data_IF_456131285680
#
_entry.id   IF_456131285680
#
_cell.length_a   1.000
_cell.length_b   1.000
_cell.length_c   1.000
_cell.angle_alpha   90.00
_cell.angle_beta   90.00
_cell.angle_gamma   90.00
#
_symmetry.space_group_name_H-M   'P 1'
#
loop_
_entity.id
_entity.type
_entity.pdbx_description
1 polymer ?
#
# COMPACT_ATOMS: atom_id res chain seq x y z
N UNK A 1 -18.51 10.10 1.87
CA UNK A 1 -16.85 10.04 1.15
C UNK A 1 -16.09 8.76 1.57
N UNK A 2 -15.91 8.21 0.54
CA UNK A 2 -15.31 7.19 0.14
C UNK A 2 -13.95 7.32 1.26
N UNK A 3 -13.63 6.22 2.05
CA UNK A 3 -12.38 6.39 2.81
C UNK A 3 -11.46 5.74 1.71
N UNK A 4 -10.16 6.84 1.54
CA UNK A 4 -8.80 6.69 0.85
C UNK A 4 -8.52 5.59 1.16
N UNK A 5 -8.03 4.73 0.74
CA UNK A 5 -7.50 3.16 1.38
C UNK A 5 -5.69 2.98 1.56
N UNK A 6 -5.54 3.05 2.95
CA UNK A 6 -4.09 2.45 3.22
C UNK A 6 -4.06 1.12 3.16
N UNK A 7 -3.16 0.44 2.51
CA UNK A 7 -2.97 -1.01 2.58
C UNK A 7 -1.34 -1.27 3.55
N UNK A 8 -1.99 -2.83 4.17
CA UNK A 8 -0.70 -3.03 4.81
C UNK A 8 0.19 -3.82 4.09
N UNK A 9 1.31 -4.11 3.73
CA UNK A 9 2.28 -4.85 2.83
C UNK A 9 2.60 -5.78 3.95
N UNK A 10 2.58 -7.28 2.59
CA UNK A 10 3.73 -8.43 3.33
C UNK A 10 5.06 -8.10 3.80
N UNK A 11 5.77 -7.55 3.26
CA UNK A 11 6.84 -5.92 3.34
C UNK A 11 6.96 -5.73 4.56
N UNK A 12 6.38 -5.62 5.25
CA UNK A 12 5.90 -4.81 6.21
C UNK A 12 5.34 -3.92 6.20
N UNK A 13 5.40 -3.21 5.22
CA UNK A 13 5.53 -1.55 5.35
C UNK A 13 4.03 -0.97 5.20
N UNK A 14 3.63 -0.12 5.00
CA UNK A 14 2.45 0.32 4.50
C UNK A 14 2.18 1.65 3.59
N UNK A 15 1.34 1.59 2.31
CA UNK A 15 1.62 2.37 1.07
C UNK A 15 0.08 2.83 0.89
N UNK A 16 -0.25 4.00 0.89
CA UNK A 16 -1.21 4.52 0.07
C UNK A 16 -1.39 4.52 -1.93
N UNK A 17 -2.41 4.82 -1.99
CA UNK A 17 -2.38 4.74 -3.34
C UNK A 17 -1.48 5.93 -4.07
N UNK A 18 -1.09 6.53 -3.93
CA UNK A 18 -0.09 7.67 -4.20
C UNK A 18 1.15 6.60 -4.64
N UNK A 19 1.65 5.67 -3.19
CA UNK A 19 3.13 4.94 -3.11
C UNK A 19 3.10 3.61 -4.71
N UNK A 20 1.72 2.66 -4.14
CA UNK A 20 1.20 1.77 -5.27
C UNK A 20 1.04 2.23 -6.55
N UNK A 21 0.68 3.84 -6.51
CA UNK A 21 0.80 3.58 -8.50
C UNK A 21 2.43 4.37 -8.80
N UNK A 22 3.02 4.66 -8.04
CA UNK A 22 4.34 5.24 -8.03
C UNK A 22 4.99 3.90 -8.81
N UNK A 23 5.04 2.43 -7.92
CA UNK A 23 5.75 1.13 -7.72
C UNK A 23 4.73 0.56 -9.37
N UNK A 24 3.85 0.94 -9.70
CA UNK A 24 3.10 0.41 -11.04
C UNK A 24 3.46 0.78 -12.10
N UNK A 25 3.54 2.21 -11.79
CA UNK A 25 3.62 3.52 -13.23
C UNK A 25 5.82 2.54 -13.20
N UNK A 26 6.43 2.79 -12.91
CA UNK A 26 7.57 2.60 -12.66
C UNK A 26 8.31 0.99 -13.10
N UNK A 27 7.12 0.15 -12.92
CA UNK A 27 7.39 -1.11 -13.34
C UNK A 27 7.62 -1.89 -12.18
N UNK A 28 8.05 -1.46 -11.26
CA UNK A 28 8.77 -2.13 -9.72
C UNK A 28 7.69 -3.06 -9.53
N UNK A 29 6.25 -2.99 -8.97
CA UNK A 29 5.37 -3.95 -9.51
C UNK A 29 4.22 -4.23 -10.21
N UNK A 30 3.98 -5.67 -10.48
CA UNK A 30 3.08 -5.81 -11.32
C UNK A 30 1.55 -6.32 -10.77
N UNK A 31 0.43 -5.95 -11.03
CA UNK A 31 -0.46 -6.75 -10.91
C UNK A 31 -1.01 -8.28 -10.79
N UNK A 32 -1.03 -9.41 -9.95
CA UNK A 32 -0.92 -10.25 -10.34
C UNK A 32 -2.34 -11.01 -10.22
N UNK A 33 -2.78 -10.70 -8.85
CA UNK A 33 -4.25 -11.53 -8.94
C UNK A 33 -5.60 -10.51 -7.83
N UNK A 34 -6.21 -9.92 -7.86
CA UNK A 34 -7.32 -9.64 -6.53
C UNK A 34 -8.40 -10.08 -6.33
N UNK A 35 -8.26 -10.52 -5.12
CA UNK A 35 -9.45 -10.62 -4.22
C UNK A 35 -10.34 -10.15 -4.09
N UNK A 36 -11.79 -9.30 -4.68
CA UNK A 36 -12.87 -8.75 -4.36
C UNK A 36 -13.77 -8.67 -3.65
N UNK A 37 -13.82 -9.70 -2.71
CA UNK A 37 -14.48 -10.08 -1.93
C UNK A 37 -14.08 -9.72 -0.14
N UNK A 38 -12.50 -10.13 -0.08
CA UNK A 38 -11.39 -9.62 1.09
C UNK A 38 -10.42 -8.22 0.38
N UNK A 39 -11.12 -7.68 -0.66
CA UNK A 39 -10.32 -6.46 -1.16
C UNK A 39 -8.46 -6.89 -1.06
N UNK A 40 -8.06 -7.81 -1.11
CA UNK A 40 -6.45 -8.13 -1.35
C UNK A 40 -6.07 -7.81 -2.43
N UNK A 41 -4.81 -7.05 -3.22
CA UNK A 41 -4.58 -7.63 -3.87
C UNK A 41 -3.13 -8.27 -4.23
N UNK A 42 -2.61 -8.67 -4.85
CA UNK A 42 -1.61 -9.21 -5.04
C UNK A 42 -0.31 -8.97 -6.46
N UNK A 43 0.81 -8.36 -5.91
CA UNK A 43 1.51 -7.96 -6.62
C UNK A 43 2.81 -8.34 -6.64
N UNK A 44 3.38 -8.84 -8.00
CA UNK A 44 4.93 -9.14 -8.26
C UNK A 44 5.90 -8.37 -8.27
N UNK A 45 6.35 -8.32 -7.89
CA UNK A 45 7.83 -7.70 -7.62
C UNK A 45 9.10 -7.95 -9.06
N UNK A 46 9.67 -6.87 -8.84
CA UNK A 46 10.28 -7.24 -10.30
C UNK A 46 11.86 -8.85 -10.47
N UNK A 47 11.97 -9.02 -9.17
CA UNK A 47 12.15 -10.16 -8.73
C UNK A 47 11.75 -11.39 -8.43
N UNK A 48 10.71 -11.22 -9.07
CA UNK A 48 9.60 -12.15 -8.93
C UNK A 48 8.81 -12.91 -7.80
N UNK A 49 9.41 -11.50 -6.47
CA UNK A 49 8.62 -12.05 -4.91
C UNK A 49 6.78 -11.54 -5.23
N UNK A 50 6.45 -12.51 -4.21
CA UNK A 50 4.86 -12.29 -4.37
C UNK A 50 4.54 -11.36 -3.20
N UNK A 51 4.12 -9.90 -3.37
CA UNK A 51 3.46 -8.85 -2.37
C UNK A 51 1.78 -9.29 -2.01
N UNK A 52 1.84 -9.41 -0.73
CA UNK A 52 0.02 -8.83 -0.33
C UNK A 52 -0.33 -7.47 0.27
N UNK A 53 -1.39 -6.71 -0.25
CA UNK A 53 -1.89 -5.94 0.35
C UNK A 53 -3.29 -5.94 0.94
N UNK A 54 -3.19 -5.53 1.97
CA UNK A 54 -4.37 -5.91 2.83
C UNK A 54 -5.14 -4.32 3.09
N UNK A 55 -6.41 -4.01 2.70
CA UNK A 55 -6.94 -2.97 3.19
C UNK A 55 -6.71 -2.85 4.72
N UNK A 56 -6.32 -1.39 5.22
CA UNK A 56 -6.20 -1.39 6.84
C UNK A 56 -6.91 0.00 6.69
N UNK A 57 -7.94 0.00 7.82
CA UNK A 57 -7.88 1.51 8.58
C UNK A 57 -7.15 2.61 9.20
N UNK A 58 -7.16 3.58 8.73
CA UNK A 58 -6.53 4.68 9.45
C UNK A 58 -6.09 4.61 11.00
N UNK A 59 -7.16 3.97 11.52
CA UNK A 59 -7.35 4.25 13.10
C UNK A 59 -6.24 2.88 14.04
N UNK A 60 -6.27 1.92 12.52
CA UNK A 60 -5.43 0.81 12.81
C UNK A 60 -3.96 0.55 12.22
N UNK A 61 -3.49 1.85 11.94
CA UNK A 61 -1.98 2.14 11.86
C UNK A 61 -1.19 2.53 12.94
N UNK A 62 -0.02 1.92 12.93
CA UNK A 62 1.04 1.91 14.33
C UNK A 62 1.52 3.21 14.14
N UNK A 63 2.16 3.50 15.64
CA UNK A 63 2.52 4.73 15.76
C UNK A 63 3.79 4.46 14.87
N UNK A 64 4.38 5.85 14.40
CA UNK A 64 5.21 5.79 13.19
C UNK A 64 4.96 6.06 11.96
N UNK A 65 3.53 5.13 12.01
CA UNK A 65 3.23 5.72 10.42
C UNK A 65 1.89 6.55 10.38
N UNK A 66 2.29 7.41 9.42
CA UNK A 66 1.70 8.52 9.48
C UNK A 66 0.93 8.60 7.77
N UNK A 67 -0.06 9.56 7.74
CA UNK A 67 -0.66 9.42 6.52
C UNK A 67 -1.21 11.27 6.00
N UNK A 68 -1.13 11.42 4.65
CA UNK A 68 -0.93 12.70 4.60
C UNK A 68 -1.94 13.10 2.88
N UNK A 69 -2.81 13.63 2.84
CA UNK A 69 -3.95 13.84 1.75
C UNK A 69 -3.31 14.88 0.68
N UNK A 70 -2.23 14.58 -0.74
CA UNK A 70 -1.57 15.68 -1.08
C UNK A 70 -2.64 15.74 -2.64
N UNK A 71 -1.89 16.41 -3.35
CA UNK A 71 -3.36 16.44 -4.73
C UNK A 71 -2.82 14.94 -5.31
N UNK A 72 -2.27 14.47 -5.65
CA UNK A 72 -2.53 12.77 -6.11
C UNK A 72 -3.16 12.07 -5.51
N UNK A 73 -3.57 11.95 -4.41
CA UNK A 73 -3.90 10.64 -3.48
C UNK A 73 -3.94 10.88 -1.72
N UNK A 74 -3.69 9.74 -0.96
CA UNK A 74 -3.22 9.76 0.07
C UNK A 74 -1.58 8.62 0.23
N UNK A 75 -0.76 10.08 0.88
CA UNK A 75 0.77 9.34 0.88
C UNK A 75 0.80 9.20 2.11
N UNK A 76 1.76 8.39 2.58
CA UNK A 76 2.22 7.51 3.51
C UNK A 76 3.56 7.74 3.85
N UNK A 77 3.68 7.93 5.23
CA UNK A 77 5.20 8.41 5.34
C UNK A 77 5.40 7.42 6.83
N UNK A 78 6.38 6.74 6.84
CA UNK A 78 6.85 5.65 7.93
C UNK A 78 8.15 6.00 8.39
N UNK A 79 8.31 6.12 9.54
CA UNK A 79 9.82 6.26 10.69
C UNK A 79 10.06 4.95 10.75
N UNK A 80 11.39 4.38 10.11
CA UNK A 80 12.15 3.24 10.42
C UNK A 80 11.83 2.58 11.80
N UNK A 81 11.33 1.81 12.20
CA UNK A 81 11.79 1.06 13.78
C UNK A 81 13.34 0.94 13.53
N UNK A 82 13.87 1.71 14.75
CA UNK A 82 15.48 1.80 14.93
C UNK A 82 15.71 0.33 16.32
#
# INVERSE_FOLDING_TARGET
MKSQPIYRCSDGCYYGDVEIWERLESGTWTPCCWDTEAGTEWMETEDGELLVLEPVSRRDLPDGVSTERVTAGTAVSQQPSE
#
